data_IF_656817555522
#
_entry.id   IF_656817555522
#
_cell.length_a   1.000
_cell.length_b   1.000
_cell.length_c   1.000
_cell.angle_alpha   90.00
_cell.angle_beta   90.00
_cell.angle_gamma   90.00
#
_symmetry.space_group_name_H-M   'P 1'
#
loop_
_entity.id
_entity.type
_entity.pdbx_description
1 polymer ?
#
# COMPACT_ATOMS: atom_id res chain seq x y z
N UNK A 1 -7.22 24.39 8.77
CA UNK A 1 -7.50 22.80 8.77
C UNK A 1 -6.11 22.61 9.82
N UNK A 2 -5.91 21.79 11.10
CA UNK A 2 -4.57 21.66 11.81
C UNK A 2 -3.54 20.72 11.32
N UNK A 3 -2.19 21.11 11.06
CA UNK A 3 -1.48 19.67 10.49
C UNK A 3 -1.57 18.88 11.77
N UNK A 4 -1.90 17.53 11.54
CA UNK A 4 -1.32 16.18 12.36
C UNK A 4 0.26 16.33 13.08
N UNK A 5 -0.02 16.01 14.59
CA UNK A 5 1.61 15.91 14.93
C UNK A 5 2.35 14.74 14.06
N UNK A 6 3.83 15.38 14.95
CA UNK A 6 4.41 13.87 14.32
C UNK A 6 5.32 13.71 12.86
N UNK A 7 5.04 14.73 11.84
CA UNK A 7 5.31 15.03 10.61
C UNK A 7 4.51 14.35 9.58
N UNK A 8 4.39 14.14 8.34
CA UNK A 8 3.89 13.67 7.34
C UNK A 8 4.31 12.12 7.03
N UNK A 9 5.25 11.54 7.92
CA UNK A 9 5.47 10.21 7.68
C UNK A 9 5.58 9.39 8.57
N UNK A 10 5.06 8.11 8.23
CA UNK A 10 4.10 7.16 9.52
C UNK A 10 5.72 5.51 9.40
N UNK A 11 5.63 4.86 10.40
CA UNK A 11 6.64 3.87 10.07
C UNK A 11 6.20 2.95 11.28
N UNK A 12 5.57 1.90 10.43
CA UNK A 12 4.87 0.80 11.41
C UNK A 12 6.02 -0.32 11.87
N UNK A 13 6.84 -0.65 13.29
CA UNK A 13 7.47 -1.34 13.60
C UNK A 13 6.58 -3.02 14.23
N UNK A 14 7.72 -3.82 14.47
CA UNK A 14 7.48 -4.75 14.69
C UNK A 14 8.71 -5.29 15.71
N UNK A 15 8.07 -5.19 16.70
CA UNK A 15 9.32 -5.37 18.29
C UNK A 15 9.18 -6.76 18.69
N UNK A 16 10.01 -7.68 18.83
CA UNK A 16 10.33 -8.78 19.31
C UNK A 16 10.82 -8.88 20.30
N UNK A 17 10.14 -9.06 21.67
CA UNK A 17 11.31 -8.73 23.32
C UNK A 17 11.36 -7.52 23.33
N UNK A 18 10.94 -6.79 22.73
CA UNK A 18 11.37 -4.76 22.78
C UNK A 18 13.10 -4.69 21.74
N UNK A 19 12.90 -5.76 20.84
CA UNK A 19 14.02 -5.82 19.67
C UNK A 19 13.27 -5.56 18.46
N UNK A 20 14.10 -4.90 17.92
CA UNK A 20 13.17 -4.58 16.01
C UNK A 20 13.19 -5.40 15.41
N UNK A 21 11.97 -6.23 14.78
CA UNK A 21 11.95 -7.35 14.11
C UNK A 21 11.96 -6.98 12.35
N UNK A 22 10.92 -6.02 12.04
CA UNK A 22 10.75 -5.27 11.27
C UNK A 22 10.04 -4.43 10.85
N UNK A 23 9.65 -3.28 9.87
CA UNK A 23 8.71 -2.41 9.70
C UNK A 23 8.43 -2.24 8.58
N UNK A 24 6.76 -1.46 8.49
CA UNK A 24 6.34 -1.41 7.20
C UNK A 24 6.07 0.37 7.12
N UNK A 25 6.34 0.66 6.07
CA UNK A 25 5.55 2.02 5.64
C UNK A 25 4.58 1.95 4.33
N UNK A 26 3.32 2.25 5.20
CA UNK A 26 2.04 1.63 4.45
C UNK A 26 1.67 2.78 2.86
N UNK A 27 1.39 2.01 2.43
CA UNK A 27 0.52 2.29 0.97
C UNK A 27 -0.14 3.46 1.02
N UNK A 28 -0.93 4.84 1.12
CA UNK A 28 -1.58 5.73 1.45
C UNK A 28 -3.14 5.92 0.98
N UNK A 29 -3.80 4.64 1.23
CA UNK A 29 -4.93 4.42 0.92
C UNK A 29 -6.00 5.26 0.98
N UNK A 30 -6.85 5.52 0.21
CA UNK A 30 -7.52 6.99 -0.18
C UNK A 30 -9.22 6.12 -0.02
N UNK A 31 -9.72 6.32 1.11
CA UNK A 31 -11.43 4.94 0.98
C UNK A 31 -12.25 6.38 0.60
N UNK A 32 -13.26 5.32 -0.11
CA UNK A 32 -14.57 5.96 -0.71
C UNK A 32 -14.92 7.68 0.48
N UNK A 33 -15.06 8.57 -0.46
CA UNK A 33 -14.96 9.91 0.34
C UNK A 33 -14.07 10.64 0.78
N UNK A 34 -12.92 9.96 0.66
CA UNK A 34 -11.30 10.88 0.78
C UNK A 34 -11.23 12.06 0.07
N UNK A 35 -10.90 13.16 0.03
CA UNK A 35 -9.97 14.45 -0.57
C UNK A 35 -11.40 14.62 -1.42
N UNK A 36 -12.53 14.57 -2.05
CA UNK A 36 -13.89 14.68 -2.64
C UNK A 36 -14.56 13.69 -3.18
N UNK A 37 -15.44 13.34 -2.51
CA UNK A 37 -16.19 12.37 -2.90
C UNK A 37 -16.64 11.86 -4.22
N UNK A 38 -16.43 13.24 -5.45
CA UNK A 38 -16.51 12.74 -6.66
C UNK A 38 -15.41 11.91 -7.24
N UNK A 39 -14.12 11.86 -6.99
CA UNK A 39 -13.73 10.98 -7.21
C UNK A 39 -13.96 9.20 -7.04
N UNK A 40 -14.63 8.76 -6.29
CA UNK A 40 -15.04 7.88 -5.73
C UNK A 40 -15.98 6.57 -6.39
N UNK A 41 -16.77 7.21 -7.42
CA UNK A 41 -17.88 6.64 -8.08
C UNK A 41 -17.30 6.48 -9.55
N UNK A 42 -17.35 5.22 -9.97
CA UNK A 42 -18.08 4.16 -9.82
C UNK A 42 -16.66 3.44 -9.20
N UNK A 43 -15.70 3.94 -9.58
CA UNK A 43 -14.01 3.54 -9.46
C UNK A 43 -14.07 3.44 -8.03
N UNK A 44 -13.58 2.81 -7.25
CA UNK A 44 -13.18 2.58 -5.74
C UNK A 44 -11.62 3.34 -5.46
N UNK A 45 -10.74 3.71 -4.49
CA UNK A 45 -9.57 3.97 -4.23
C UNK A 45 -8.82 2.29 -4.39
N UNK A 46 -7.35 2.40 -5.02
CA UNK A 46 -6.54 1.53 -4.79
C UNK A 46 -6.61 0.74 -3.13
N UNK A 47 -6.54 -0.70 -3.54
CA UNK A 47 -7.02 -1.50 -2.09
C UNK A 47 -8.14 -1.07 -1.39
N UNK A 48 -9.11 -0.14 -1.44
CA UNK A 48 -10.12 0.35 -0.65
C UNK A 48 -11.00 -0.64 -0.16
N UNK A 49 -10.99 -1.61 -1.11
CA UNK A 49 -12.12 -3.10 -0.34
C UNK A 49 -11.41 -4.11 -0.02
N UNK A 50 -10.12 -4.48 -0.31
CA UNK A 50 -8.93 -5.33 -0.26
C UNK A 50 -8.04 -4.98 0.56
N UNK A 51 -7.47 -4.63 1.80
CA UNK A 51 -6.03 -3.91 2.11
C UNK A 51 -5.44 -4.65 2.39
N UNK A 52 -4.36 -4.68 1.78
CA UNK A 52 -3.21 -5.46 1.45
C UNK A 52 -2.19 -4.95 2.85
N UNK A 53 -1.98 -6.61 3.24
CA UNK A 53 -1.41 -6.75 4.68
C UNK A 53 0.45 -6.93 3.97
N UNK A 54 1.45 -6.02 5.14
CA UNK A 54 2.61 -6.07 4.92
C UNK A 54 3.43 -7.66 5.29
N UNK A 55 4.07 -8.25 5.08
CA UNK A 55 5.05 -9.38 5.36
C UNK A 55 5.90 -9.00 6.05
N UNK A 56 6.38 -9.64 7.38
CA UNK A 56 7.50 -9.81 7.92
C UNK A 56 8.23 -11.12 8.68
N UNK A 57 8.94 -11.11 8.04
CA UNK A 57 9.71 -12.56 8.10
C UNK A 57 10.31 -12.76 9.48
N UNK A 58 9.46 -13.52 10.77
CA UNK A 58 10.53 -13.45 11.84
C UNK A 58 11.13 -14.98 12.08
N UNK A 59 11.57 -15.68 10.76
CA UNK A 59 12.37 -17.12 10.57
C UNK A 59 13.45 -16.65 11.53
N UNK A 60 14.29 -15.53 11.55
CA UNK A 60 15.55 -15.60 12.20
C UNK A 60 15.31 -15.81 13.74
N UNK A 61 14.16 -15.31 14.28
CA UNK A 61 14.23 -15.41 15.84
C UNK A 61 13.86 -16.64 16.30
N UNK A 62 13.08 -17.60 15.00
CA UNK A 62 12.64 -18.64 15.29
C UNK A 62 13.74 -19.53 16.97
N UNK A 63 15.22 -19.69 16.70
CA UNK A 63 15.85 -20.16 17.42
C UNK A 63 16.15 -19.42 19.13
N UNK A 64 15.48 -18.73 19.69
CA UNK A 64 15.03 -17.97 20.56
C UNK A 64 13.58 -17.56 21.02
N UNK A 65 12.58 -17.81 20.16
CA UNK A 65 11.48 -17.66 20.60
C UNK A 65 10.72 -19.05 20.55
N UNK A 66 11.32 -20.20 20.18
CA UNK A 66 10.73 -21.43 20.23
C UNK A 66 11.29 -22.39 21.76
N UNK A 67 11.75 -21.50 22.74
CA UNK A 67 11.87 -22.03 23.93
C UNK A 67 11.24 -22.46 24.99
N UNK A 68 9.94 -21.94 25.03
CA UNK A 68 9.25 -22.24 26.06
C UNK A 68 8.40 -21.50 26.83
N UNK A 69 9.27 -20.34 26.47
CA UNK A 69 9.36 -19.40 27.28
C UNK A 69 7.92 -18.45 27.03
N UNK A 70 7.45 -17.26 27.31
CA UNK A 70 6.91 -16.20 27.25
C UNK A 70 7.38 -14.54 26.48
N UNK A 71 6.82 -14.78 25.36
CA UNK A 71 7.67 -14.14 24.38
C UNK A 71 6.85 -12.81 24.06
N UNK A 72 7.31 -11.39 23.81
CA UNK A 72 6.34 -10.01 23.57
C UNK A 72 6.68 -10.19 21.89
N UNK A 73 5.60 -9.61 21.46
CA UNK A 73 5.40 -9.33 20.08
C UNK A 73 4.41 -7.50 20.57
N UNK A 74 5.26 -6.55 19.83
CA UNK A 74 4.97 -5.31 20.10
C UNK A 74 4.75 -4.86 18.64
N UNK A 75 3.91 -4.53 18.49
CA UNK A 75 3.30 -3.33 17.04
C UNK A 75 3.49 -1.29 17.25
N UNK A 76 4.27 -0.82 17.14
CA UNK A 76 4.86 0.56 17.38
C UNK A 76 4.22 1.53 16.26
N UNK A 77 3.71 2.50 16.21
CA UNK A 77 4.11 3.58 15.37
C UNK A 77 4.53 4.91 15.81
N UNK A 78 5.48 5.17 14.57
CA UNK A 78 6.51 5.79 15.01
C UNK A 78 6.17 7.08 13.69
N UNK A 79 6.02 8.43 14.46
CA UNK A 79 6.53 9.62 13.21
C UNK A 79 7.64 9.97 13.69
N UNK A 80 7.75 11.49 12.98
CA UNK A 80 9.30 12.27 13.17
C UNK A 80 9.00 13.34 14.20
N UNK A 81 9.47 13.37 15.05
CA UNK A 81 9.73 14.41 15.74
C UNK A 81 11.29 15.22 15.23
N UNK A 82 11.10 16.52 14.99
CA UNK A 82 11.78 17.97 14.91
C UNK A 82 12.28 18.57 15.99
N UNK A 83 13.97 18.15 16.06
CA UNK A 83 14.02 19.36 17.49
C UNK A 83 14.36 20.61 16.52
N UNK A 84 14.30 21.59 17.63
CA UNK A 84 14.51 23.04 16.86
C UNK A 84 15.27 23.46 15.87
N UNK A 85 14.83 23.80 14.13
CA UNK A 85 15.76 24.35 13.39
C UNK A 85 16.59 23.53 13.20
N UNK A 86 16.71 22.01 13.42
CA UNK A 86 17.57 21.12 12.72
C UNK A 86 16.97 20.30 11.74
N UNK A 87 18.01 20.26 10.41
CA UNK A 87 17.76 19.69 9.23
C UNK A 87 17.05 17.88 9.33
N UNK A 88 18.03 17.75 10.87
CA UNK A 88 17.35 16.26 10.64
C UNK A 88 16.38 15.81 11.64
N UNK A 89 15.76 14.45 12.04
CA UNK A 89 14.41 14.49 13.08
C UNK A 89 14.85 13.24 13.85
N UNK A 90 13.94 13.16 14.53
CA UNK A 90 13.84 11.21 15.48
C UNK A 90 12.56 10.65 15.24
N UNK A 91 12.59 9.44 15.20
CA UNK A 91 11.63 8.70 15.22
C UNK A 91 10.63 8.97 16.39
N UNK A 92 9.79 9.31 17.16
CA UNK A 92 9.24 9.00 17.79
C UNK A 92 8.52 7.38 18.34
N UNK A 93 8.63 7.39 19.19
CA UNK A 93 7.50 5.88 20.05
C UNK A 93 5.88 6.01 20.38
N UNK A 94 5.51 6.70 19.75
CA UNK A 94 4.29 7.14 19.82
C UNK A 94 4.03 8.15 18.92
N UNK A 95 2.59 8.31 17.90
CA UNK A 95 1.80 9.49 17.38
C UNK A 95 0.73 10.39 18.39
N UNK A 96 0.52 11.03 17.23
CA UNK A 96 -0.65 12.17 18.12
C UNK A 96 -2.11 11.88 18.37
N UNK A 97 -2.36 10.94 16.76
CA UNK A 97 -3.99 10.15 16.82
C UNK A 97 -4.07 8.28 17.12
N UNK A 98 -5.17 8.05 16.76
CA UNK A 98 -5.08 6.88 16.98
C UNK A 98 -4.81 5.90 15.67
N UNK A 99 -3.78 4.95 16.11
CA UNK A 99 -3.84 3.80 14.76
C UNK A 99 -4.27 2.59 15.33
N UNK A 100 -5.56 2.01 14.10
CA UNK A 100 -5.82 1.07 14.22
C UNK A 100 -4.65 -0.16 13.89
N UNK A 101 -4.71 -0.95 14.66
CA UNK A 101 -3.17 -2.27 13.91
C UNK A 101 -3.47 -3.52 14.26
N UNK A 102 -3.58 -4.40 13.49
CA UNK A 102 -3.64 -6.22 13.85
C UNK A 102 -2.09 -6.79 13.05
N UNK A 103 -2.05 -7.44 13.95
CA UNK A 103 -1.45 -8.44 13.18
C UNK A 103 -1.20 -9.94 13.47
N UNK A 104 -0.51 -10.86 13.12
CA UNK A 104 -0.85 -12.39 12.73
C UNK A 104 0.33 -13.38 12.45
N UNK A 105 0.62 -14.24 12.87
CA UNK A 105 1.63 -14.84 13.00
C UNK A 105 1.45 -16.07 12.18
N UNK A 106 2.25 -16.40 11.27
CA UNK A 106 2.40 -17.83 10.32
C UNK A 106 3.21 -18.41 10.77
N UNK A 107 2.95 -19.96 11.10
CA UNK A 107 4.34 -20.51 12.36
C UNK A 107 4.34 -22.07 10.97
N UNK A 108 5.49 -22.34 10.40
CA UNK A 108 5.00 -24.44 10.14
C UNK A 108 6.07 -25.19 11.30
N UNK A 109 5.56 -26.23 11.38
CA UNK A 109 6.25 -27.36 12.14
C UNK A 109 7.24 -27.58 11.38
N UNK A 110 8.23 -28.22 11.85
CA UNK A 110 9.09 -29.59 12.03
C UNK A 110 8.44 -31.00 11.75
N UNK A 111 9.50 -31.04 10.21
CA UNK A 111 8.50 -32.57 9.74
C UNK A 111 8.32 -34.02 11.34
N UNK A 112 9.23 -33.00 12.32
CA UNK A 112 8.74 -34.25 13.08
C UNK A 112 8.23 -32.83 13.98
N UNK A 113 6.51 -33.52 14.74
CA UNK A 113 5.80 -32.93 15.62
C UNK A 113 6.74 -32.61 16.98
N UNK A 114 7.46 -33.57 17.32
CA UNK A 114 8.38 -33.39 18.56
C UNK A 114 9.57 -32.69 18.49
N UNK A 115 9.91 -31.80 17.83
CA UNK A 115 11.86 -31.62 17.84
C UNK A 115 10.85 -29.97 18.15
N UNK A 116 12.32 -29.47 18.99
CA UNK A 116 12.28 -27.69 19.38
C UNK A 116 13.20 -27.41 18.43
N UNK A 117 12.88 -26.39 17.35
CA UNK A 117 13.63 -25.56 16.47
C UNK A 117 14.68 -24.90 17.54
N UNK A 118 15.80 -25.09 17.07
CA UNK A 118 16.79 -24.24 18.31
C UNK A 118 17.47 -23.16 17.15
N UNK A 119 18.41 -22.66 17.43
CA UNK A 119 19.74 -21.61 16.90
C UNK A 119 20.13 -20.48 17.57
N UNK A 120 21.09 -19.70 16.64
CA UNK A 120 21.68 -18.40 17.31
C UNK A 120 20.94 -17.35 17.63
N UNK A 121 21.46 -16.99 18.97
CA UNK A 121 20.72 -14.85 18.80
C UNK A 121 20.81 -14.32 17.86
N UNK A 122 19.92 -13.49 17.00
CA UNK A 122 19.39 -12.98 15.92
C UNK A 122 20.82 -11.93 15.92
N UNK A 123 21.75 -11.58 15.08
CA UNK A 123 22.34 -10.47 14.77
C UNK A 123 21.54 -9.36 14.24
N UNK A 124 21.09 -8.20 14.82
CA UNK A 124 20.32 -7.39 14.37
C UNK A 124 21.53 -6.23 13.61
N UNK A 125 21.27 -6.03 12.76
CA UNK A 125 22.20 -4.56 11.96
C UNK A 125 20.71 -3.49 11.86
N UNK A 126 20.70 -2.40 12.67
CA UNK A 126 19.91 -1.78 12.04
C UNK A 126 20.05 0.05 12.46
N UNK A 127 21.10 0.77 11.57
CA UNK A 127 21.60 1.95 11.53
C UNK A 127 20.20 2.68 12.02
N UNK A 128 20.39 3.82 12.19
CA UNK A 128 19.62 4.87 12.73
C UNK A 128 19.20 5.13 11.67
N UNK A 129 17.85 5.87 11.37
CA UNK A 129 17.28 5.98 10.17
C UNK A 129 17.46 7.70 9.74
N UNK A 130 18.18 7.47 8.16
CA UNK A 130 18.72 8.98 7.88
C UNK A 130 17.72 9.68 7.71
N UNK A 131 17.26 10.81 8.13
CA UNK A 131 15.96 11.65 8.09
C UNK A 131 16.15 13.36 8.01
N UNK A 132 15.92 13.35 6.58
CA UNK A 132 16.31 14.92 6.25
C UNK A 132 14.97 15.65 5.84
N UNK A 133 14.93 17.06 6.85
CA UNK A 133 13.75 17.85 7.04
C UNK A 133 14.04 19.16 6.54
N UNK A 134 13.18 19.64 5.70
CA UNK A 134 13.47 21.42 5.51
C UNK A 134 12.26 21.84 5.16
N UNK A 135 12.01 23.79 5.60
CA UNK A 135 10.59 23.72 4.98
C UNK A 135 11.14 25.05 5.32
N UNK A 136 10.12 25.80 4.43
CA UNK A 136 10.29 27.79 4.82
C UNK A 136 8.16 28.44 4.22
N UNK A 137 8.28 29.07 5.66
CA UNK A 137 7.16 29.72 5.63
C UNK A 137 6.87 30.95 4.55
N UNK A 138 5.99 31.37 4.47
CA UNK A 138 5.51 32.96 4.13
C UNK A 138 4.57 33.11 5.11
N UNK A 139 4.34 34.45 4.98
CA UNK A 139 3.60 35.37 5.75
C UNK A 139 2.73 36.47 5.00
N UNK A 140 1.82 36.66 5.31
CA UNK A 140 0.79 37.95 4.60
C UNK A 140 1.37 39.31 5.21
N UNK A 141 0.25 40.21 5.01
CA UNK A 141 0.66 41.58 5.78
C UNK A 141 0.48 41.66 6.78
N UNK A 142 -0.62 40.65 7.36
CA UNK A 142 -0.96 40.90 9.27
C UNK A 142 0.02 40.05 10.13
N UNK A 143 1.31 39.39 9.42
CA UNK A 143 2.16 38.32 10.03
C UNK A 143 1.46 37.20 10.60
N UNK A 144 0.27 36.97 9.33
CA UNK A 144 -0.08 35.37 9.69
C UNK A 144 0.75 34.77 8.84
N UNK A 145 0.58 33.68 9.17
CA UNK A 145 1.47 32.03 7.88
C UNK A 145 0.43 31.99 6.68
N UNK A 146 1.10 32.34 5.20
CA UNK A 146 -0.05 32.12 4.34
C UNK A 146 0.90 30.88 3.72
N UNK A 147 1.83 30.68 3.32
CA UNK A 147 2.48 29.25 2.84
C UNK A 147 2.94 28.56 3.58
N UNK A 148 3.06 27.29 3.51
CA UNK A 148 3.94 26.16 4.04
C UNK A 148 4.65 25.40 2.86
N UNK A 149 6.00 25.56 2.62
CA UNK A 149 6.29 24.28 1.97
C UNK A 149 7.67 23.24 2.69
N UNK A 150 7.39 22.30 2.79
CA UNK A 150 8.16 21.40 3.37
C UNK A 150 8.17 20.10 2.31
N UNK A 151 9.77 19.96 2.89
CA UNK A 151 10.33 18.17 2.73
C UNK A 151 10.37 17.42 3.80
N UNK A 152 10.16 16.12 3.54
CA UNK A 152 10.88 14.83 4.59
C UNK A 152 11.48 13.60 3.89
N UNK A 153 12.17 13.76 4.04
CA UNK A 153 13.12 12.51 3.20
C UNK A 153 13.35 11.59 4.48
N UNK A 154 13.47 10.13 4.17
CA UNK A 154 13.68 8.98 5.18
C UNK A 154 14.12 8.19 4.31
N UNK A 155 14.84 7.24 4.95
CA UNK A 155 16.24 6.25 4.22
C UNK A 155 16.24 5.08 5.42
N UNK A 156 16.21 4.29 5.71
CA UNK A 156 16.30 3.09 6.32
C UNK A 156 16.90 1.83 5.74
N UNK A 157 17.72 0.98 6.71
CA UNK A 157 17.99 -0.26 6.80
C UNK A 157 17.94 -0.84 7.73
N UNK A 158 17.49 -2.31 7.51
CA UNK A 158 17.50 -3.32 8.61
C UNK A 158 17.94 -4.43 7.79
N UNK A 159 18.84 -5.48 8.72
CA UNK A 159 18.93 -6.64 8.45
C UNK A 159 18.96 -7.53 9.86
N UNK A 160 18.41 -8.85 10.04
CA UNK A 160 18.47 -9.72 10.82
C UNK A 160 18.79 -11.36 10.11
N UNK A 161 20.41 -11.79 11.19
CA UNK A 161 20.79 -12.76 10.68
C UNK A 161 20.75 -14.28 12.08
N UNK A 162 20.34 -15.18 11.59
CA UNK A 162 20.66 -15.80 12.67
C UNK A 162 21.11 -17.47 11.71
N UNK A 163 21.52 -18.58 12.37
CA UNK A 163 21.63 -19.78 12.33
C UNK A 163 20.19 -20.55 13.03
N UNK A 164 19.61 -20.80 12.16
CA UNK A 164 18.37 -21.78 12.98
C UNK A 164 18.53 -23.47 12.42
N UNK A 165 18.71 -24.33 13.30
CA UNK A 165 18.84 -25.35 13.46
C UNK A 165 17.42 -26.36 13.50
N UNK A 166 17.16 -27.05 12.39
CA UNK A 166 15.64 -28.43 12.31
C UNK A 166 16.38 -29.76 12.46
N UNK A 167 15.27 -30.40 12.24
CA UNK A 167 15.84 -31.43 12.02
C UNK A 167 16.17 -32.46 11.00
N UNK A 168 15.72 -31.51 9.52
CA UNK A 168 16.21 -31.37 7.96
C UNK A 168 17.65 -30.56 8.45
N UNK A 169 18.51 -29.95 9.58
CA UNK A 169 19.76 -29.26 9.49
C UNK A 169 19.75 -28.03 10.10
N UNK A 170 20.66 -27.55 9.88
CA UNK A 170 21.04 -26.38 9.95
C UNK A 170 21.31 -25.50 8.34
N UNK A 171 20.61 -23.95 8.91
CA UNK A 171 20.58 -22.80 7.65
C UNK A 171 20.45 -21.59 8.52
N UNK A 172 21.12 -20.87 7.89
CA UNK A 172 21.22 -19.45 7.78
C UNK A 172 19.84 -18.71 7.46
N UNK A 173 19.18 -18.08 8.48
CA UNK A 173 17.89 -17.04 8.63
C UNK A 173 18.40 -15.91 8.24
N UNK A 174 17.93 -14.97 6.92
CA UNK A 174 17.96 -13.45 7.13
C UNK A 174 17.02 -12.96 6.74
N UNK A 175 16.02 -11.99 7.02
CA UNK A 175 15.61 -10.95 7.07
C UNK A 175 16.37 -9.62 6.69
N UNK A 176 15.79 -8.93 5.49
CA UNK A 176 16.56 -7.20 4.81
C UNK A 176 15.48 -6.31 4.55
N UNK A 177 15.46 -5.09 5.02
CA UNK A 177 14.98 -4.49 4.13
C UNK A 177 15.32 -3.04 4.33
N UNK A 178 15.11 -2.94 3.04
CA UNK A 178 15.98 -1.01 2.43
C UNK A 178 14.70 -0.69 2.02
N UNK A 179 14.45 0.65 2.36
CA UNK A 179 13.23 2.06 2.09
C UNK A 179 13.63 2.89 2.22
N UNK A 180 13.04 3.89 1.44
CA UNK A 180 13.18 5.32 1.11
C UNK A 180 11.82 5.54 0.64
N UNK A 181 11.60 6.62 1.52
CA UNK A 181 10.71 7.88 0.87
C UNK A 181 11.00 9.31 1.06
N UNK A 182 9.74 10.16 0.02
CA UNK A 182 10.19 11.48 0.37
C UNK A 182 9.19 11.77 0.45
N UNK A 183 8.60 13.34 1.07
CA UNK A 183 7.44 13.67 1.43
C UNK A 183 7.62 14.95 1.03
N UNK A 184 7.00 15.99 0.18
CA UNK A 184 7.18 17.37 -0.05
C UNK A 184 5.33 17.62 0.17
N UNK A 185 5.03 18.64 1.00
CA UNK A 185 4.11 19.48 1.26
C UNK A 185 4.11 21.02 0.85
N UNK A 186 3.28 21.42 0.30
CA UNK A 186 2.62 22.61 -0.01
C UNK A 186 1.48 23.31 0.53
N UNK A 187 1.18 24.21 1.29
CA UNK A 187 0.10 24.61 1.68
C UNK A 187 0.13 26.45 1.30
N UNK A 188 -0.85 26.93 1.02
CA UNK A 188 -1.47 27.96 0.41
C UNK A 188 -2.41 29.01 0.98
N UNK A 189 -2.66 29.69 0.81
CA UNK A 189 -4.16 30.21 1.14
C UNK A 189 -4.44 29.92 2.84
N UNK A 190 -3.25 30.33 3.44
CA UNK A 190 -3.91 29.60 4.80
C UNK A 190 -4.05 28.19 5.05
N UNK A 191 -3.59 27.17 3.97
CA UNK A 191 -3.87 26.30 3.99
C UNK A 191 -5.44 25.35 3.41
N UNK A 192 -5.84 26.63 2.75
CA UNK A 192 -6.84 25.93 1.65
C UNK A 192 -6.67 24.91 0.83
N UNK A 193 -5.70 25.38 -0.11
CA UNK A 193 -5.04 24.83 -1.10
C UNK A 193 -3.56 23.49 -0.56
N UNK A 194 -3.48 22.87 -1.40
CA UNK A 194 -2.74 21.54 -0.62
C UNK A 194 -2.24 21.03 -1.65
N UNK A 195 -0.77 20.84 -1.77
CA UNK A 195 -0.43 19.98 -2.89
C UNK A 195 0.37 19.25 -2.07
N UNK A 196 0.15 17.45 -2.34
CA UNK A 196 1.62 16.45 -1.42
C UNK A 196 1.50 16.05 -2.70
N UNK A 197 3.11 15.45 -2.72
CA UNK A 197 4.06 14.89 -3.88
C UNK A 197 4.74 13.39 -2.96
N UNK A 198 4.53 12.63 -2.79
CA UNK A 198 5.35 11.85 -1.94
C UNK A 198 5.38 9.88 -3.21
N UNK A 199 6.66 9.34 -2.54
CA UNK A 199 6.91 8.45 -3.10
C UNK A 199 7.77 7.69 -1.80
N UNK A 200 7.16 6.35 -1.76
CA UNK A 200 7.47 5.28 -0.82
C UNK A 200 8.25 4.60 -1.60
N UNK A 201 9.63 4.08 -1.61
CA UNK A 201 10.05 2.91 -2.29
C UNK A 201 10.40 1.82 -1.28
N UNK A 202 10.74 -0.03 -1.51
CA UNK A 202 11.11 -0.56 -0.40
C UNK A 202 11.24 -1.92 -1.21
N UNK A 203 12.10 -2.67 -0.46
CA UNK A 203 12.71 -3.95 -1.10
C UNK A 203 13.26 -4.74 0.34
N UNK A 204 11.89 -5.84 0.73
CA UNK A 204 11.80 -6.28 1.36
C UNK A 204 12.58 -8.04 0.86
N UNK A 205 13.53 -8.52 1.73
CA UNK A 205 14.26 -9.89 1.59
C UNK A 205 14.27 -10.55 2.51
N UNK A 206 13.64 -12.14 2.34
CA UNK A 206 14.09 -13.52 3.35
C UNK A 206 15.00 -14.11 2.49
N UNK A 207 15.67 -14.72 3.08
CA UNK A 207 16.63 -15.63 2.44
C UNK A 207 16.52 -17.30 3.63
N UNK A 208 16.86 -18.06 3.31
CA UNK A 208 17.02 -19.16 4.31
C UNK A 208 16.10 -20.54 3.34
N UNK A 209 15.54 -21.38 4.46
CA UNK A 209 14.95 -22.15 4.09
C UNK A 209 13.68 -21.85 2.66
N UNK A 210 12.97 -20.87 2.92
CA UNK A 210 12.25 -20.46 1.78
C UNK A 210 12.39 -19.27 1.91
N UNK A 211 12.98 -18.31 0.27
CA UNK A 211 13.62 -17.41 0.13
C UNK A 211 12.46 -16.62 -0.77
N UNK A 212 12.68 -15.05 0.05
CA UNK A 212 10.75 -14.43 -0.08
C UNK A 212 11.42 -13.07 -0.70
N UNK A 213 10.97 -12.46 -1.49
CA UNK A 213 11.55 -11.07 -1.96
C UNK A 213 10.29 -9.87 -2.69
N UNK A 214 10.14 -8.92 -2.21
CA UNK A 214 9.16 -7.96 -2.60
C UNK A 214 9.59 -6.38 -3.04
N UNK A 215 9.56 -6.24 -4.09
CA UNK A 215 10.11 -4.75 -4.26
C UNK A 215 9.04 -3.90 -4.38
N UNK A 216 8.83 -2.44 -3.85
CA UNK A 216 7.73 -1.84 -4.05
C UNK A 216 7.60 -0.05 -4.60
N UNK A 217 6.84 0.30 -4.80
CA UNK A 217 7.01 1.54 -4.85
C UNK A 217 5.39 2.52 -5.41
N UNK A 218 5.39 3.47 -4.36
CA UNK A 218 3.70 4.03 -4.03
C UNK A 218 3.95 5.13 -4.01
N UNK A 219 4.24 5.98 -5.84
CA UNK A 219 4.00 7.34 -5.94
C UNK A 219 2.43 7.83 -5.83
N UNK A 220 2.46 8.83 -5.49
CA UNK A 220 1.29 10.19 -5.06
C UNK A 220 1.48 11.77 -5.30
N UNK A 221 0.65 11.77 -5.96
CA UNK A 221 0.40 13.33 -6.07
C UNK A 221 -1.24 14.02 -6.11
N UNK A 222 -1.12 14.32 -4.94
CA UNK A 222 -2.69 15.24 -4.99
C UNK A 222 -2.41 16.98 -4.81
N UNK A 223 -3.36 16.96 -5.61
CA UNK A 223 -3.86 18.66 -5.13
C UNK A 223 -5.30 19.09 -4.93
N UNK A 224 -5.75 19.37 -3.50
CA UNK A 224 -6.89 19.84 -3.40
C UNK A 224 -6.89 21.37 -2.89
N UNK A 225 -8.07 21.41 -2.78
CA UNK A 225 -8.85 23.18 -2.42
C UNK A 225 -10.26 23.27 -1.80
N UNK A 226 -10.02 23.58 -0.74
CA UNK A 226 -11.36 23.80 0.23
C UNK A 226 -11.89 25.17 0.61
N UNK A 227 -12.91 25.56 0.43
CA UNK A 227 -13.47 27.28 -0.23
C UNK A 227 -14.39 27.41 1.22
N UNK A 228 -14.73 28.08 2.09
CA UNK A 228 -16.26 28.40 2.30
C UNK A 228 -16.18 29.58 1.47
N UNK A 229 -17.26 29.43 1.39
CA UNK A 229 -17.79 30.97 0.24
C UNK A 229 -18.49 31.76 1.08
N UNK A 230 -19.32 32.91 0.56
CA UNK A 230 -20.36 33.64 1.21
C UNK A 230 -21.85 32.97 1.23
N UNK A 231 -21.81 33.18 2.35
CA UNK A 231 -23.48 32.94 2.96
C UNK A 231 -23.43 31.21 3.44
N UNK A 232 -22.12 31.05 4.00
CA UNK A 232 -22.15 29.62 4.05
C UNK A 232 -22.01 28.58 3.24
N UNK A 233 -22.11 28.76 2.15
CA UNK A 233 -21.61 27.85 0.70
C UNK A 233 -20.33 27.09 0.73
N UNK A 234 -19.92 26.02 0.27
CA UNK A 234 -18.63 25.33 0.80
C UNK A 234 -18.27 24.82 -1.36
N UNK A 235 -16.94 24.71 -0.73
CA UNK A 235 -16.39 23.88 -2.43
C UNK A 235 -15.37 23.41 -1.96
N UNK A 236 -15.00 21.96 -3.31
CA UNK A 236 -13.92 20.95 -2.39
C UNK A 236 -13.68 20.70 -4.42
N UNK A 237 -12.33 21.48 -4.33
CA UNK A 237 -11.66 20.49 -5.91
C UNK A 237 -10.45 19.89 -5.59
N UNK A 238 -10.19 18.50 -6.45
CA UNK A 238 -8.79 17.99 -6.12
C UNK A 238 -8.76 17.55 -7.45
N UNK A 239 -7.40 16.96 -7.25
CA UNK A 239 -6.61 16.26 -8.34
C UNK A 239 -6.27 15.31 -8.13
N UNK A 240 -5.95 13.85 -8.04
CA UNK A 240 -5.11 13.02 -7.66
C UNK A 240 -4.44 12.03 -8.85
N UNK A 241 -3.31 11.79 -8.42
CA UNK A 241 -2.51 10.94 -9.30
C UNK A 241 -1.22 9.97 -8.62
N UNK A 242 -1.62 8.93 -8.80
CA UNK A 242 -1.51 7.73 -7.69
C UNK A 242 -0.96 6.28 -8.16
N UNK A 243 0.11 5.96 -7.93
CA UNK A 243 0.50 3.81 -8.75
C UNK A 243 0.72 3.16 -7.03
N UNK A 244 0.66 2.03 -7.24
CA UNK A 244 0.91 1.43 -6.36
C UNK A 244 1.60 0.10 -7.75
N UNK A 245 3.47 -0.04 -7.23
CA UNK A 245 3.84 -1.16 -8.47
C UNK A 245 4.33 -2.17 -7.32
N UNK A 246 4.21 -3.49 -7.10
CA UNK A 246 4.68 -4.48 -6.62
C UNK A 246 5.04 -5.63 -7.36
N UNK A 247 6.60 -5.68 -6.96
CA UNK A 247 7.04 -7.04 -7.71
C UNK A 247 7.11 -8.23 -6.46
N UNK A 248 6.70 -9.45 -6.56
CA UNK A 248 7.50 -10.59 -6.21
C UNK A 248 8.04 -11.93 -5.91
N UNK A 249 8.75 -12.34 -5.49
CA UNK A 249 9.34 -13.50 -6.15
C UNK A 249 9.61 -14.51 -5.28
N UNK A 250 9.86 -15.50 -5.05
CA UNK A 250 10.03 -16.88 -3.83
C UNK A 250 8.45 -16.62 -3.78
N UNK A 251 8.75 -17.47 -1.92
CA UNK A 251 7.50 -17.48 -1.17
C UNK A 251 6.69 -16.99 -0.25
N UNK A 252 5.86 -16.11 -1.32
CA UNK A 252 4.94 -15.39 -0.37
C UNK A 252 4.06 -15.82 0.63
N UNK A 253 3.60 -15.12 1.98
CA UNK A 253 2.57 -15.80 2.59
C UNK A 253 1.08 -15.87 2.06
N UNK A 254 1.10 -14.67 1.15
CA UNK A 254 0.07 -14.53 0.59
C UNK A 254 -0.44 -14.33 -0.95
N UNK A 255 -1.01 -15.25 -1.35
CA UNK A 255 -1.50 -15.16 -2.88
C UNK A 255 -1.00 -13.78 -3.65
N UNK A 256 -0.39 -14.49 -4.69
CA UNK A 256 0.20 -13.36 -5.52
C UNK A 256 -0.54 -12.51 -6.48
N UNK A 257 -1.73 -13.86 -6.45
CA UNK A 257 -2.67 -13.62 -7.93
C UNK A 257 -2.12 -14.31 -9.16
N UNK A 258 -1.00 -15.09 -9.08
CA UNK A 258 -0.49 -16.01 -9.86
C UNK A 258 -1.15 -16.90 -10.21
N UNK A 259 -2.20 -17.04 -8.81
CA UNK A 259 -2.61 -19.03 -8.37
C UNK A 259 -4.04 -19.01 -9.00
N UNK A 260 -4.80 -17.63 -10.09
CA UNK A 260 -5.78 -17.67 -11.02
C UNK A 260 -5.47 -18.06 -12.34
N UNK A 261 -3.83 -18.34 -12.80
CA UNK A 261 -3.51 -18.59 -13.71
C UNK A 261 -2.84 -19.92 -13.94
N UNK A 262 -2.37 -20.26 -12.47
CA UNK A 262 -2.34 -21.80 -12.63
C UNK A 262 -2.95 -23.12 -12.84
N UNK A 263 -3.30 -23.13 -14.30
CA UNK A 263 -4.31 -24.32 -14.62
C UNK A 263 -3.65 -26.22 -14.52
N UNK A 264 -4.87 -26.24 -14.15
CA UNK A 264 -4.41 -28.03 -13.55
C UNK A 264 -4.37 -28.35 -15.07
N UNK A 265 -4.43 -28.40 -16.37
CA UNK A 265 -4.38 -28.97 -17.77
C UNK A 265 -3.06 -29.91 -17.58
N UNK A 266 -3.05 -31.18 -17.78
CA UNK A 266 -1.85 -31.88 -18.23
C UNK A 266 -1.09 -31.57 -19.12
N UNK A 267 -1.11 -29.98 -19.88
CA UNK A 267 -0.17 -29.75 -20.83
C UNK A 267 0.66 -29.17 -19.97
N UNK A 268 1.83 -28.67 -20.00
CA UNK A 268 2.52 -27.18 -19.62
C UNK A 268 2.07 -25.85 -19.70
N UNK A 269 1.24 -25.61 -18.56
CA UNK A 269 0.75 -24.19 -18.23
C UNK A 269 1.71 -23.34 -18.62
N UNK A 270 1.59 -22.17 -19.26
CA UNK A 270 2.66 -20.57 -19.15
C UNK A 270 2.96 -20.44 -17.55
N UNK A 271 2.23 -21.07 -16.51
CA UNK A 271 1.95 -20.79 -15.51
C UNK A 271 2.78 -21.52 -14.08
N UNK A 272 3.14 -22.68 -14.89
CA UNK A 272 4.21 -23.80 -13.96
C UNK A 272 5.44 -23.23 -14.12
N UNK A 273 5.95 -22.33 -15.27
CA UNK A 273 7.35 -21.96 -15.28
C UNK A 273 7.45 -20.34 -15.26
N UNK A 274 5.99 -19.89 -14.19
CA UNK A 274 6.47 -18.33 -13.49
C UNK A 274 7.11 -18.50 -12.00
N UNK A 275 8.55 -17.83 -11.88
CA UNK A 275 9.10 -17.70 -10.41
C UNK A 275 9.01 -16.66 -10.09
N UNK A 276 8.06 -15.45 -10.71
CA UNK A 276 7.85 -13.94 -9.67
C UNK A 276 6.33 -13.27 -11.09
N UNK A 277 6.25 -12.32 -10.21
CA UNK A 277 4.95 -11.16 -10.54
C UNK A 277 5.15 -10.02 -10.10
N UNK A 278 4.62 -8.81 -11.14
CA UNK A 278 4.43 -7.82 -11.13
C UNK A 278 3.10 -7.26 -11.67
N UNK A 279 2.61 -6.70 -10.51
CA UNK A 279 1.48 -5.52 -10.12
C UNK A 279 1.86 -4.11 -10.38
N UNK A 280 1.25 -3.76 -11.51
CA UNK A 280 1.07 -2.30 -11.37
C UNK A 280 -0.56 -1.51 -11.56
N UNK A 281 -0.87 -0.97 -10.55
CA UNK A 281 -1.94 -0.24 -10.61
C UNK A 281 -1.97 1.25 -10.60
N UNK A 282 -2.10 2.63 -11.67
CA UNK A 282 -2.51 4.22 -11.46
C UNK A 282 -3.78 4.46 -11.63
N UNK A 283 -3.97 5.45 -10.97
CA UNK A 283 -5.59 5.41 -10.75
C UNK A 283 -5.31 7.22 -10.66
N UNK A 284 -5.80 7.58 -11.41
CA UNK A 284 -5.74 9.58 -11.75
C UNK A 284 -6.85 9.93 -11.95
N UNK A 285 -7.46 10.55 -11.04
CA UNK A 285 -8.98 11.42 -11.04
C UNK A 285 -9.00 12.78 -10.68
N UNK A 286 -9.93 13.93 -11.13
CA UNK A 286 -10.59 15.05 -11.17
C UNK A 286 -11.60 15.73 -9.94
N UNK A 287 -11.86 15.73 -9.71
CA UNK A 287 -13.61 15.73 -8.53
C UNK A 287 -13.39 17.39 -8.01
N UNK A 288 -15.04 17.74 -8.07
CA UNK A 288 -15.75 19.03 -7.67
C UNK A 288 -16.44 18.95 -6.56
N UNK A 289 -16.84 19.29 -5.75
CA UNK A 289 -17.97 19.21 -4.80
C UNK A 289 -18.26 20.95 -4.62
N UNK A 290 -19.84 20.69 -4.37
CA UNK A 290 -20.07 22.42 -4.24
C UNK A 290 -21.48 22.09 -3.05
N UNK A 291 -21.34 22.66 -1.72
CA UNK A 291 -22.96 22.39 -0.98
C UNK A 291 -23.25 23.76 -1.48
N UNK A 292 -24.63 24.07 -1.13
CA UNK A 292 -25.22 25.23 -0.80
C UNK A 292 -26.28 25.40 0.10
N UNK A 293 -25.80 26.49 1.43
CA UNK A 293 -26.26 26.13 2.70
C UNK A 293 -27.68 26.79 3.10
N UNK A 294 -28.27 27.80 2.11
CA UNK A 294 -29.43 28.65 2.19
C UNK A 294 -30.46 26.94 1.35
N UNK A 295 -29.76 26.48 0.38
CA UNK A 295 -31.00 25.41 0.07
C UNK A 295 -30.88 23.90 0.18
N UNK A 296 -29.70 23.42 1.27
CA UNK A 296 -29.61 22.43 2.08
C UNK A 296 -29.36 21.61 0.97
N UNK A 297 -28.62 21.89 -0.57
CA UNK A 297 -28.01 21.12 -1.92
C UNK A 297 -26.89 20.54 -1.99
N UNK A 298 -26.58 19.98 -2.69
CA UNK A 298 -25.26 19.10 -2.46
C UNK A 298 -24.66 18.66 -4.04
N UNK A 299 -24.05 19.18 -4.81
CA UNK A 299 -23.72 18.37 -6.16
C UNK A 299 -22.28 18.00 -6.27
N UNK A 300 -21.79 16.69 -6.97
CA UNK A 300 -20.79 16.07 -7.14
C UNK A 300 -19.80 15.93 -8.51
N UNK A 301 -19.16 16.33 -8.74
CA UNK A 301 -19.02 15.63 -10.13
C UNK A 301 -17.22 15.19 -10.37
N UNK A 302 -17.05 14.00 -10.68
CA UNK A 302 -15.73 13.24 -10.50
C UNK A 302 -15.67 12.43 -12.41
N UNK A 303 -14.37 12.92 -12.68
CA UNK A 303 -13.82 12.12 -13.11
C UNK A 303 -12.50 10.83 -12.86
N UNK A 304 -12.61 9.91 -13.02
CA UNK A 304 -11.17 8.97 -12.73
C UNK A 304 -10.80 7.97 -13.38
N UNK A 305 -9.55 7.65 -13.82
CA UNK A 305 -9.36 6.85 -14.79
C UNK A 305 -8.42 5.68 -13.93
N UNK A 306 -8.49 4.06 -14.29
CA UNK A 306 -7.41 3.09 -13.30
C UNK A 306 -7.37 2.36 -14.27
N UNK A 307 -5.92 2.07 -14.53
CA UNK A 307 -4.97 1.16 -15.15
C UNK A 307 -4.29 0.17 -14.04
N UNK A 308 -4.63 -0.75 -14.76
CA UNK A 308 -3.82 -2.10 -13.96
C UNK A 308 -3.84 -3.13 -14.90
N UNK A 309 -2.60 -3.41 -14.31
CA UNK A 309 -1.53 -4.35 -14.89
C UNK A 309 -1.04 -5.30 -14.34
N UNK A 310 -1.12 -6.76 -14.35
CA UNK A 310 -0.59 -8.18 -13.71
C UNK A 310 0.17 -8.71 -14.85
N UNK A 311 1.62 -8.95 -14.57
CA UNK A 311 2.20 -9.53 -15.08
C UNK A 311 3.04 -11.00 -14.28
N UNK A 312 3.29 -11.76 -15.01
CA UNK A 312 4.45 -13.16 -14.28
C UNK A 312 5.82 -12.99 -15.66
N UNK A 313 6.49 -13.59 -14.57
CA UNK A 313 8.36 -13.33 -15.35
C UNK A 313 8.27 -14.99 -15.11
N UNK A 314 9.45 -15.54 -15.60
CA UNK A 314 10.30 -17.08 -15.67
C UNK A 314 11.25 -16.90 -15.48
N UNK A 315 11.70 -17.93 -14.72
CA UNK A 315 13.56 -17.74 -14.36
C UNK A 315 14.56 -17.12 -15.08
N UNK A 316 13.96 -16.82 -16.53
CA UNK A 316 14.99 -16.03 -17.58
C UNK A 316 14.51 -14.84 -17.73
N UNK A 317 13.72 -14.22 -16.58
CA UNK A 317 13.08 -12.78 -16.53
C UNK A 317 12.31 -12.33 -17.65
N UNK A 318 11.71 -13.47 -18.71
CA UNK A 318 11.07 -13.54 -19.63
C UNK A 318 9.51 -13.03 -19.27
N UNK A 319 8.61 -11.78 -19.71
CA UNK A 319 7.70 -11.00 -19.25
C UNK A 319 6.59 -11.62 -19.73
N UNK A 320 4.91 -11.78 -18.93
CA UNK A 320 4.06 -12.42 -19.76
C UNK A 320 2.84 -11.66 -19.01
N UNK A 321 2.36 -10.83 -20.00
CA UNK A 321 1.34 -9.75 -19.24
C UNK A 321 0.06 -11.52 -18.90
N UNK A 322 -0.45 -11.15 -17.80
CA UNK A 322 -1.72 -11.76 -17.50
C UNK A 322 -2.92 -11.64 -17.59
N UNK A 323 -2.96 -10.05 -17.06
CA UNK A 323 -3.97 -9.60 -16.57
C UNK A 323 -3.84 -7.80 -17.30
N UNK A 324 -4.92 -7.22 -17.63
CA UNK A 324 -4.87 -6.12 -18.16
C UNK A 324 -6.56 -5.26 -17.66
N UNK A 325 -6.55 -3.99 -17.03
CA UNK A 325 -7.68 -3.60 -17.18
C UNK A 325 -7.65 -2.05 -17.33
N UNK A 326 -8.07 -0.98 -17.68
CA UNK A 326 -8.25 0.11 -17.75
C UNK A 326 -9.87 0.67 -17.66
N UNK A 327 -9.97 1.29 -17.02
CA UNK A 327 -11.44 1.79 -16.60
C UNK A 327 -11.73 3.41 -16.32
N UNK A 328 -12.41 4.11 -17.51
CA UNK A 328 -12.71 5.32 -17.01
C UNK A 328 -13.67 5.60 -16.79
N UNK A 329 -14.62 6.53 -15.75
CA UNK A 329 -15.46 6.44 -15.08
C UNK A 329 -15.86 8.41 -15.35
N UNK A 330 -16.89 9.05 -15.75
CA UNK A 330 -17.09 10.37 -15.51
C UNK A 330 -18.54 10.53 -15.02
N UNK A 331 -18.78 11.17 -13.91
CA UNK A 331 -20.07 11.79 -13.46
C UNK A 331 -20.88 10.83 -13.12
N UNK A 332 -20.41 9.32 -12.86
CA UNK A 332 -20.68 8.84 -12.23
C UNK A 332 -21.06 7.13 -13.11
N UNK A 333 -20.94 7.59 -14.13
CA UNK A 333 -20.98 6.17 -15.59
C UNK A 333 -19.60 5.85 -15.50
N UNK A 334 -19.49 4.80 -16.21
CA UNK A 334 -18.15 4.38 -16.97
C UNK A 334 -18.69 4.71 -18.27
N UNK A 335 -17.36 5.19 -18.90
CA UNK A 335 -17.21 5.45 -19.69
C UNK A 335 -16.41 4.73 -21.17
N UNK A 336 -15.32 4.30 -20.39
CA UNK A 336 -14.32 3.53 -20.70
C UNK A 336 -14.09 1.94 -20.25
N UNK A 337 -13.87 0.86 -20.80
CA UNK A 337 -13.47 0.08 -19.74
C UNK A 337 -13.10 -1.18 -20.91
N UNK A 338 -11.68 -1.64 -20.84
CA UNK A 338 -10.94 -2.26 -21.34
C UNK A 338 -10.35 -2.84 -20.91
N UNK A 339 -10.39 -4.15 -21.18
CA UNK A 339 -9.83 -6.02 -20.41
C UNK A 339 -9.09 -6.78 -21.11
N UNK A 340 -7.97 -7.25 -20.82
CA UNK A 340 -7.28 -8.39 -21.31
C UNK A 340 -6.52 -9.46 -20.29
N UNK A 341 -7.37 -10.46 -20.78
CA UNK A 341 -6.52 -11.53 -19.62
C UNK A 341 -5.53 -12.64 -20.87
N UNK A 342 -4.50 -13.06 -20.15
CA UNK A 342 -3.63 -14.00 -20.91
C UNK A 342 -4.92 -15.27 -21.27
N UNK A 343 -4.50 -15.98 -22.26
CA UNK A 343 -5.23 -16.55 -23.46
C UNK A 343 -6.09 -18.15 -22.43
N UNK A 344 -7.27 -17.90 -22.23
CA UNK A 344 -8.62 -18.46 -22.63
C UNK A 344 -9.57 -16.60 -22.31
N UNK A 345 -9.68 -16.39 -24.15
CA UNK A 345 -10.38 -15.34 -24.35
C UNK A 345 -10.34 -14.36 -23.95
N UNK A 346 -9.33 -13.00 -24.86
CA UNK A 346 -9.59 -11.63 -25.03
C UNK A 346 -10.96 -11.34 -25.39
N UNK A 347 -11.80 -11.30 -24.11
CA UNK A 347 -13.17 -11.01 -24.63
C UNK A 347 -12.55 -9.13 -24.36
N UNK A 348 -12.45 -8.59 -25.80
CA UNK A 348 -12.63 -6.70 -25.59
C UNK A 348 -13.96 -6.72 -26.01
N UNK A 349 -14.32 -6.10 -25.09
CA UNK A 349 -15.39 -5.54 -24.06
C UNK A 349 -15.47 -4.51 -24.48
N UNK A 350 -15.60 -3.78 -26.12
CA UNK A 350 -15.24 -2.28 -26.89
C UNK A 350 -16.84 -2.04 -26.00
N UNK A 351 -17.01 -1.86 -24.71
CA UNK A 351 -18.67 -1.00 -24.74
C UNK A 351 -18.22 0.38 -24.54
N UNK A 352 -18.61 1.08 -25.57
CA UNK A 352 -19.02 2.17 -25.87
C UNK A 352 -20.30 2.71 -25.31
N UNK A 353 -20.21 2.93 -23.65
CA UNK A 353 -21.85 3.18 -23.24
C UNK A 353 -21.73 4.50 -23.64
N UNK A 354 -22.29 4.57 -24.43
CA UNK A 354 -23.06 5.96 -25.03
C UNK A 354 -24.81 5.95 -25.47
N UNK A 355 -25.57 5.16 -24.33
CA UNK A 355 -26.73 5.08 -25.06
C UNK A 355 -27.41 5.18 -23.22
N UNK A 356 -28.08 6.48 -23.50
CA UNK A 356 -29.27 7.14 -22.44
C UNK A 356 -30.12 5.55 -21.81
N UNK A 357 -30.61 5.32 -21.33
CA UNK A 357 -31.01 4.54 -20.60
C UNK A 357 -31.44 4.08 -19.12
N UNK A 358 -32.26 4.25 -19.04
CA UNK A 358 -32.89 4.01 -17.05
C UNK A 358 -31.56 3.03 -16.61
N UNK A 359 -31.32 3.61 -15.08
CA UNK A 359 -30.80 2.45 -14.28
C UNK A 359 -31.98 1.84 -13.57
N UNK A 360 -31.91 0.36 -14.03
CA UNK A 360 -32.91 -0.62 -12.87
C UNK A 360 -32.80 -2.11 -13.45
N UNK A 361 -32.11 -2.40 -14.24
CA UNK A 361 -31.96 -3.84 -15.47
C UNK A 361 -30.58 -4.68 -15.19
N UNK A 362 -29.13 -3.67 -15.08
CA UNK A 362 -28.31 -4.19 -14.68
C UNK A 362 -27.67 -5.52 -14.19
N UNK A 363 -28.10 -5.69 -13.09
CA UNK A 363 -27.89 -6.81 -12.16
C UNK A 363 -28.96 -8.05 -12.21
N UNK A 364 -29.43 -8.23 -13.01
CA UNK A 364 -30.50 -9.10 -13.10
C UNK A 364 -29.42 -10.66 -14.43
N UNK A 365 -28.92 -10.66 -14.29
CA UNK A 365 -28.47 -12.09 -15.02
C UNK A 365 -27.85 -12.99 -14.24
N UNK A 366 -28.36 -14.52 -14.46
CA UNK A 366 -28.50 -15.53 -13.59
C UNK A 366 -27.01 -15.63 -12.93
N UNK A 367 -27.03 -15.41 -11.80
CA UNK A 367 -25.69 -15.95 -10.79
C UNK A 367 -25.44 -17.30 -11.26
N UNK A 368 -24.44 -18.08 -11.76
CA UNK A 368 -24.23 -19.40 -11.95
C UNK A 368 -23.78 -19.51 -10.39
N UNK A 369 -23.81 -20.07 -10.07
CA UNK A 369 -23.57 -20.67 -8.34
C UNK A 369 -22.29 -21.94 -8.55
N UNK A 370 -21.15 -21.92 -8.47
CA UNK A 370 -20.29 -23.25 -8.55
C UNK A 370 -20.34 -23.18 -7.43
N UNK A 371 -20.81 -24.15 -6.54
CA UNK A 371 -20.24 -24.93 -5.13
C UNK A 371 -19.48 -25.43 -5.38
N UNK A 372 -18.46 -25.26 -5.38
CA UNK A 372 -17.19 -25.83 -4.58
C UNK A 372 -17.69 -26.92 -3.49
N UNK A 373 -17.94 -28.13 -3.22
CA UNK A 373 -17.88 -28.93 -1.94
C UNK A 373 -16.13 -29.15 -1.76
N UNK A 374 -15.72 -28.47 -1.05
CA UNK A 374 -14.63 -28.72 0.29
C UNK A 374 -14.87 -29.96 1.31
N UNK A 375 -14.87 -31.20 1.09
CA UNK A 375 -14.79 -32.35 2.41
C UNK A 375 -13.60 -32.00 3.20
N UNK A 376 -13.98 -31.91 4.41
CA UNK A 376 -12.68 -31.70 5.69
C UNK A 376 -12.25 -33.19 5.83
#
# INVERSE_FOLDING_TARGET
MTLNGFSPFREVQLLIDGKLAGVYWPFPVIFTGGVVPGLWRPIVGIDTYDLREHQIDITPWLGVISDGNSHTFEIRVAGIQQHQNDVTGKLTESVGDNWVVTGKIFVWLDSDSTAITTGTQPEINHPEPLIYISHSISQNSTGANETITYTVNVQRTLSITSTIETTSGSYQANWSQNLSTSNYGHYEAQGATQITNQTTNGVDESRGAFAYKTIYSYPMWTNTTSKVLGDGNYSLDAVVDRGLSIYIEGCSLYPTGIEAFLHDSGEESLSSSLSSTQLDTTQKGTAQYFSKNSTSSARSFGETEQEFKFQGFDDEANGFDLYYRKVLAQNGTISLDMERLADHYAVNRDVNVMEIGTYDELFAGPVQYHRLKISA
#
